data_IF_214152206889
#
_entry.id   IF_214152206889
#
_cell.length_a   1.000
_cell.length_b   1.000
_cell.length_c   1.000
_cell.angle_alpha   90.00
_cell.angle_beta   90.00
_cell.angle_gamma   90.00
#
_symmetry.space_group_name_H-M   'P 1'
#
loop_
_entity.id
_entity.type
_entity.pdbx_description
1 polymer ?
#
# COMPACT_ATOMS: atom_id res chain seq x y z
N UNK A 1 -3.12 1.63 12.40
CA UNK A 1 -3.32 0.12 11.80
C UNK A 1 -3.94 0.13 10.41
N UNK A 2 -3.43 -0.55 9.87
CA UNK A 2 -3.06 -1.19 7.99
C UNK A 2 -4.66 -1.53 7.95
N UNK A 3 -5.61 -0.74 7.26
CA UNK A 3 -6.66 -1.24 7.14
C UNK A 3 -6.98 -1.89 5.95
N UNK A 4 -6.33 -1.88 4.55
CA UNK A 4 -5.95 -2.20 3.27
C UNK A 4 -4.69 -3.29 2.56
N UNK A 5 -4.34 -4.10 3.45
CA UNK A 5 -3.25 -4.94 3.95
C UNK A 5 -2.68 -5.65 4.64
N UNK A 6 -2.28 -7.12 4.96
CA UNK A 6 -1.64 -7.92 5.95
C UNK A 6 -0.70 -7.04 6.60
N UNK A 7 0.38 -7.45 7.54
CA UNK A 7 1.29 -7.15 7.97
C UNK A 7 1.77 -8.37 8.85
N UNK A 8 2.98 -8.60 8.37
CA UNK A 8 4.01 -9.61 9.14
C UNK A 8 4.96 -9.25 9.17
N UNK A 9 5.65 -9.93 10.15
CA UNK A 9 7.54 -10.02 10.50
C UNK A 9 8.37 -9.80 9.59
N UNK A 10 8.65 -8.79 9.37
CA UNK A 10 9.57 -8.29 7.65
C UNK A 10 11.00 -9.18 8.27
N UNK A 11 11.15 -9.49 8.76
CA UNK A 11 12.36 -10.16 9.14
C UNK A 11 12.38 -11.48 9.38
N UNK A 12 11.17 -11.91 9.10
CA UNK A 12 11.18 -13.53 9.22
C UNK A 12 10.59 -14.06 7.94
N UNK A 13 11.14 -14.92 7.07
CA UNK A 13 10.51 -15.61 6.29
C UNK A 13 9.46 -16.44 6.30
N UNK A 14 9.01 -16.90 7.50
CA UNK A 14 7.91 -17.81 7.77
C UNK A 14 6.75 -16.94 7.36
N UNK A 15 6.60 -16.04 8.17
CA UNK A 15 5.27 -14.79 8.06
C UNK A 15 5.32 -14.09 6.90
N UNK A 16 6.04 -13.85 6.12
CA UNK A 16 5.93 -13.77 4.79
C UNK A 16 5.15 -14.63 3.79
N UNK A 17 5.80 -16.08 3.61
CA UNK A 17 5.16 -17.16 3.24
C UNK A 17 3.76 -17.29 3.66
N UNK A 18 3.54 -17.49 4.76
CA UNK A 18 2.15 -17.50 5.76
C UNK A 18 1.17 -16.48 5.05
N UNK A 19 1.66 -15.30 5.21
CA UNK A 19 0.82 -13.96 4.87
C UNK A 19 0.12 -14.01 3.04
N UNK A 20 1.16 -14.37 2.23
CA UNK A 20 1.64 -14.81 0.88
C UNK A 20 0.24 -15.68 0.62
N UNK A 21 0.76 -17.28 1.44
CA UNK A 21 -0.47 -18.39 1.32
C UNK A 21 -1.95 -17.82 1.51
N UNK A 22 -1.81 -16.93 2.49
CA UNK A 22 -3.47 -16.23 3.41
C UNK A 22 -4.12 -15.44 2.12
N UNK A 23 -3.33 -14.22 1.57
CA UNK A 23 -3.86 -13.81 0.43
C UNK A 23 -4.38 -14.36 -0.66
N UNK A 24 -3.84 -15.32 -0.61
CA UNK A 24 -4.39 -15.97 -1.62
C UNK A 24 -5.32 -17.10 -1.96
N UNK A 25 -5.76 -17.45 -0.65
CA UNK A 25 -6.67 -18.70 -0.44
C UNK A 25 -7.48 -18.00 0.50
N UNK A 26 -7.71 -17.19 1.31
CA UNK A 26 -9.11 -16.13 2.34
C UNK A 26 -9.42 -15.36 1.42
N UNK A 27 -10.34 -15.72 1.24
CA UNK A 27 -11.58 -14.57 0.32
C UNK A 27 -12.03 -13.32 1.70
N UNK A 28 -11.87 -13.44 2.64
CA UNK A 28 -12.01 -12.73 3.71
C UNK A 28 -11.11 -11.32 3.40
N UNK A 29 -9.76 -11.83 3.32
CA UNK A 29 -8.75 -11.23 3.24
C UNK A 29 -8.64 -10.59 1.70
N UNK A 30 -8.85 -11.00 0.95
CA UNK A 30 -8.64 -10.28 -0.70
C UNK A 30 -10.28 -9.52 -0.95
N UNK A 31 -11.31 -9.91 -0.01
CA UNK A 31 -12.27 -8.77 -0.20
C UNK A 31 -12.17 -7.51 0.42
N UNK A 32 -11.49 -7.38 1.61
CA UNK A 32 -11.14 -6.62 2.30
C UNK A 32 -10.01 -5.65 1.76
N UNK A 33 -8.91 -6.59 1.39
CA UNK A 33 -8.09 -5.73 0.17
C UNK A 33 -8.61 -4.97 -0.59
N UNK A 34 -9.82 -5.32 -1.60
CA UNK A 34 -10.26 -4.80 -2.86
C UNK A 34 -11.13 -3.94 -2.58
N UNK A 35 -11.90 -3.81 -1.49
CA UNK A 35 -12.67 -2.64 -0.73
C UNK A 35 -11.52 -1.18 -0.25
N UNK A 36 -10.85 -1.73 0.77
CA UNK A 36 -10.04 -0.50 1.60
C UNK A 36 -8.71 0.04 0.89
N UNK A 37 -8.38 -0.56 -0.56
CA UNK A 37 -7.20 -0.39 -0.91
C UNK A 37 -7.13 0.64 -1.96
N UNK A 38 -7.96 1.01 -2.48
CA UNK A 38 -8.12 2.45 -3.43
C UNK A 38 -8.85 3.20 -2.66
N UNK A 39 -9.31 3.39 -1.32
CA UNK A 39 -9.63 4.16 -0.55
C UNK A 39 -8.61 4.94 0.25
N UNK A 40 -7.29 3.58 0.80
CA UNK A 40 -5.70 4.43 0.75
C UNK A 40 -5.09 4.77 0.05
N UNK A 41 -4.87 4.54 -1.57
CA UNK A 41 -4.21 5.01 -2.52
C UNK A 41 -4.82 6.39 -3.00
N UNK A 42 -5.98 6.62 -2.85
CA UNK A 42 -7.24 8.26 -3.46
C UNK A 42 -6.22 9.18 -2.61
N UNK A 43 -5.47 9.17 -1.51
CA UNK A 43 -5.28 10.72 -1.40
C UNK A 43 -3.89 10.51 -2.58
N UNK A 44 -3.14 9.89 -2.57
CA UNK A 44 -1.77 9.78 -3.32
C UNK A 44 -1.91 9.71 -4.73
N UNK A 45 -2.42 10.70 -5.61
CA UNK A 45 -2.30 10.69 -7.38
C UNK A 45 -0.63 11.38 -7.39
N UNK A 46 -0.20 11.11 -8.63
CA UNK A 46 0.98 11.39 -9.20
C UNK A 46 1.00 12.69 -9.64
N UNK A 47 -0.16 13.55 -9.89
CA UNK A 47 -0.50 14.64 -10.33
C UNK A 47 -0.18 15.99 -9.22
N UNK A 48 -0.33 14.96 -8.31
CA UNK A 48 0.11 15.50 -6.49
C UNK A 48 1.36 16.02 -6.66
N UNK A 49 2.19 14.45 -6.39
CA UNK A 49 3.58 14.29 -6.50
C UNK A 49 4.45 15.03 -7.45
N UNK A 50 3.99 15.00 -8.46
CA UNK A 50 4.37 15.91 -9.67
C UNK A 50 4.91 17.46 -9.79
N UNK A 51 3.71 18.14 -8.97
CA UNK A 51 3.20 18.83 -8.61
C UNK A 51 4.30 19.98 -7.50
N UNK A 52 4.38 18.59 -6.54
CA UNK A 52 5.07 19.01 -5.26
C UNK A 52 6.78 18.89 -5.74
N UNK A 53 7.19 18.11 -6.51
CA UNK A 53 8.49 17.78 -6.84
C UNK A 53 9.04 18.92 -7.79
N UNK A 54 7.93 19.90 -8.57
CA UNK A 54 8.24 20.55 -9.66
C UNK A 54 8.66 22.07 -8.40
N UNK A 55 7.99 22.03 -7.94
CA UNK A 55 7.75 23.49 -6.79
C UNK A 55 9.25 23.05 -6.17
N UNK A 56 9.51 22.00 -5.51
CA UNK A 56 10.88 22.33 -5.25
C UNK A 56 12.06 22.74 -5.90
N UNK A 57 11.99 21.85 -7.29
CA UNK A 57 13.44 22.08 -8.15
C UNK A 57 13.04 23.29 -8.68
N UNK A 58 11.67 24.56 -8.39
CA UNK A 58 11.79 25.87 -9.15
C UNK A 58 12.91 26.36 -7.81
N UNK A 59 12.51 25.97 -6.39
CA UNK A 59 13.02 26.88 -5.42
C UNK A 59 14.21 26.50 -5.36
N UNK A 60 15.37 25.56 -6.11
CA UNK A 60 16.68 25.81 -5.65
C UNK A 60 17.20 25.70 -7.45
N UNK A 61 16.21 26.20 -8.27
CA UNK A 61 16.97 27.06 -9.79
C UNK A 61 17.21 28.39 -9.52
#
# INVERSE_FOLDING_TARGET
>A
MSSAGLLVDPTSHIPIAEGMARVLSDRGIQRQARQAGPGRAAPFPWENTARQVEALLEQLA
#
